data_IF_079093332386
#
_entry.id   IF_079093332386
#
_cell.length_a   1.000
_cell.length_b   1.000
_cell.length_c   1.000
_cell.angle_alpha   90.00
_cell.angle_beta   90.00
_cell.angle_gamma   90.00
#
_symmetry.space_group_name_H-M   'P 1'
#
loop_
_entity.id
_entity.type
_entity.pdbx_description
1 polymer ?
#
# COMPACT_ATOMS: atom_id res chain seq x y z
N UNK A 1 10.19 6.18 -8.76
CA UNK A 1 11.06 4.42 -8.54
C UNK A 1 11.78 4.70 -7.06
N UNK A 2 12.51 5.29 -6.48
CA UNK A 2 13.03 5.18 -5.23
C UNK A 2 11.71 5.18 -4.63
N UNK A 3 10.61 5.47 -4.67
CA UNK A 3 9.33 5.38 -3.22
C UNK A 3 9.04 4.13 -3.29
N UNK A 4 8.49 3.52 -4.44
CA UNK A 4 7.69 1.67 -4.62
C UNK A 4 8.63 0.85 -3.59
N UNK A 5 10.43 1.24 -3.94
CA UNK A 5 11.06 -0.13 -2.86
C UNK A 5 10.70 0.43 -1.18
N UNK A 6 10.34 1.49 -1.15
CA UNK A 6 9.66 2.26 0.89
C UNK A 6 8.33 1.52 0.90
N UNK A 7 8.04 1.81 -0.23
CA UNK A 7 6.03 0.84 -0.18
C UNK A 7 6.31 -0.71 0.24
N UNK A 8 7.32 -1.11 -0.62
CA UNK A 8 7.53 -2.64 -0.38
C UNK A 8 7.86 -3.28 0.64
N UNK A 9 8.73 -2.04 1.06
CA UNK A 9 9.74 -2.46 2.92
C UNK A 9 8.32 -2.61 3.79
N UNK A 10 7.70 -1.38 3.77
CA UNK A 10 6.27 -1.04 4.31
C UNK A 10 5.72 -1.50 4.88
N UNK A 11 5.16 -2.50 3.50
CA UNK A 11 3.93 -3.52 3.41
C UNK A 11 4.63 -4.72 3.99
N UNK A 12 5.79 -5.22 3.53
CA UNK A 12 6.49 -6.42 4.16
C UNK A 12 6.39 -6.30 5.76
N UNK A 13 6.87 -5.07 5.97
CA UNK A 13 6.97 -4.75 7.77
C UNK A 13 5.75 -4.65 8.66
N UNK A 14 4.51 -4.51 7.89
CA UNK A 14 3.21 -4.57 8.49
C UNK A 14 2.91 -6.28 8.27
N UNK A 15 3.08 -6.82 7.26
CA UNK A 15 2.58 -8.34 7.68
C UNK A 15 3.26 -9.17 8.62
N UNK A 16 4.53 -8.82 8.65
CA UNK A 16 6.21 -9.28 9.57
C UNK A 16 5.60 -9.22 11.19
N UNK A 17 4.44 -7.86 11.36
CA UNK A 17 4.34 -7.37 12.31
C UNK A 17 2.78 -7.69 12.89
N UNK A 18 1.73 -8.52 12.00
CA UNK A 18 0.73 -9.16 11.90
C UNK A 18 0.54 -10.43 12.21
N UNK A 19 1.97 -11.38 11.38
CA UNK A 19 2.09 -12.19 11.66
C UNK A 19 2.90 -12.91 13.23
N UNK A 20 3.35 -11.81 13.82
CA UNK A 20 4.04 -12.00 15.09
C UNK A 20 2.83 -11.41 15.92
N UNK A 21 2.34 -10.77 15.61
CA UNK A 21 0.75 -10.59 16.76
C UNK A 21 0.35 -11.73 16.62
N UNK A 22 -0.15 -12.67 15.71
CA UNK A 22 -0.74 -13.39 15.51
C UNK A 22 -0.17 -14.86 16.39
N UNK A 23 0.96 -15.31 16.32
CA UNK A 23 1.93 -16.38 16.89
C UNK A 23 1.47 -15.77 18.33
N UNK A 24 1.61 -14.28 18.84
CA UNK A 24 1.26 -14.08 19.98
C UNK A 24 0.00 -14.77 20.96
N UNK A 25 -0.91 -14.30 19.59
CA UNK A 25 -2.26 -14.74 20.13
C UNK A 25 -2.18 -16.01 20.69
N UNK A 26 -1.74 -16.90 19.52
CA UNK A 26 -1.95 -18.66 19.20
C UNK A 26 -1.13 -18.88 20.81
N UNK A 27 0.22 -18.14 20.96
CA UNK A 27 0.98 -18.88 22.60
C UNK A 27 -0.11 -18.15 23.71
N UNK A 28 -1.02 -17.37 23.73
CA UNK A 28 -1.53 -16.98 24.93
C UNK A 28 -1.00 -15.88 25.84
N UNK A 29 -0.90 -14.59 24.55
CA UNK A 29 0.18 -13.59 25.17
C UNK A 29 -0.90 -12.89 25.71
N UNK A 30 -0.40 -12.17 26.68
CA UNK A 30 -1.61 -11.22 27.64
C UNK A 30 -1.86 -10.10 27.05
N UNK A 31 -3.56 -9.66 26.72
CA UNK A 31 -4.49 -8.83 25.93
C UNK A 31 -3.85 -7.53 25.83
N UNK A 32 -2.95 -7.06 26.70
CA UNK A 32 -2.26 -5.62 26.61
C UNK A 32 -0.86 -5.14 25.55
N UNK A 33 -0.86 -6.68 25.53
CA UNK A 33 0.54 -6.43 24.76
C UNK A 33 0.09 -6.53 23.16
N UNK A 34 -1.14 -7.83 22.80
CA UNK A 34 -1.84 -7.62 21.63
C UNK A 34 -2.29 -6.52 21.21
N UNK A 35 -3.14 -5.43 22.41
CA UNK A 35 -4.00 -4.15 21.71
C UNK A 35 -2.45 -3.34 21.33
N UNK A 36 -1.83 -3.31 22.28
CA UNK A 36 -0.56 -2.85 21.26
C UNK A 36 0.16 -2.82 20.25
N UNK A 37 0.32 -4.29 19.67
CA UNK A 37 0.73 -4.30 18.23
C UNK A 37 -0.72 -4.18 17.09
N UNK A 38 -1.83 -4.74 17.60
CA UNK A 38 -2.81 -4.15 16.59
C UNK A 38 -2.78 -2.79 16.36
N UNK A 39 -2.91 -2.05 17.67
CA UNK A 39 -2.55 -0.14 17.32
C UNK A 39 -1.61 0.03 16.69
N UNK A 40 -0.06 -0.40 16.56
CA UNK A 40 1.01 -0.11 15.85
C UNK A 40 0.64 -0.98 14.07
N UNK A 41 -0.21 -1.99 14.31
CA UNK A 41 -0.25 -2.34 12.93
C UNK A 41 -1.01 -1.13 12.25
N UNK A 42 -2.42 -1.10 12.50
CA UNK A 42 -3.13 -0.16 12.15
C UNK A 42 -2.72 1.22 12.14
N UNK A 43 -1.74 1.96 12.77
CA UNK A 43 -0.91 3.18 12.65
C UNK A 43 -0.25 3.07 11.11
N UNK A 44 0.53 2.02 11.08
CA UNK A 44 1.36 1.65 10.01
C UNK A 44 0.78 1.59 9.28
N UNK A 45 -0.56 0.83 8.80
CA UNK A 45 -0.85 1.03 7.68
C UNK A 45 -1.92 1.87 6.98
N UNK A 46 -2.31 2.45 7.79
CA UNK A 46 -3.12 3.95 7.82
C UNK A 46 -1.85 4.98 6.54
N UNK A 47 -0.55 4.90 7.55
CA UNK A 47 0.23 5.85 7.04
C UNK A 47 0.97 5.37 5.48
N UNK A 48 0.82 3.99 5.76
CA UNK A 48 0.98 3.34 4.27
C UNK A 48 0.23 3.56 3.10
N UNK A 49 -1.30 3.46 3.26
CA UNK A 49 -2.37 3.97 2.19
C UNK A 49 -2.45 5.37 2.14
N UNK A 50 -2.32 6.27 2.92
CA UNK A 50 -2.02 7.87 2.61
C UNK A 50 -0.81 8.35 2.37
N UNK A 51 0.86 7.62 2.51
CA UNK A 51 1.74 7.73 1.27
C UNK A 51 1.53 7.14 -0.50
N UNK A 52 0.79 6.46 -0.29
CA UNK A 52 0.45 5.04 -1.69
C UNK A 52 -0.81 6.41 -2.36
N UNK A 53 -1.73 6.97 -1.77
CA UNK A 53 -3.29 7.76 -2.52
C UNK A 53 -2.28 9.12 -2.72
N UNK A 54 -1.06 9.77 -2.13
CA UNK A 54 -0.96 10.89 -2.75
C UNK A 54 0.33 10.54 -3.48
N UNK A 55 0.78 9.55 -3.64
CA UNK A 55 1.57 8.71 -4.82
C UNK A 55 1.29 8.59 -6.18
N UNK A 56 -0.36 7.95 -5.91
CA UNK A 56 -1.01 7.73 -7.10
C UNK A 56 -1.10 9.22 -7.79
N UNK A 57 -2.06 10.32 -6.66
CA UNK A 57 -2.04 11.27 -7.07
C UNK A 57 -1.59 12.12 -7.85
N UNK A 58 -0.22 12.32 -7.63
CA UNK A 58 1.00 12.60 -8.26
C UNK A 58 1.04 12.05 -9.97
N UNK A 59 1.24 10.70 -9.34
CA UNK A 59 1.41 9.73 -10.78
C UNK A 59 0.29 10.34 -12.11
N UNK A 60 -0.80 9.90 -11.83
CA UNK A 60 -2.47 10.27 -12.77
C UNK A 60 -2.75 11.63 -13.17
N UNK A 61 -1.76 12.87 -11.80
CA UNK A 61 -1.92 14.16 -12.34
C UNK A 61 -0.85 15.49 -13.17
N UNK A 62 0.60 13.81 -13.05
CA UNK A 62 1.69 14.45 -13.75
C UNK A 62 2.50 13.42 -14.65
N UNK A 63 2.66 12.48 -13.86
CA UNK A 63 3.76 11.77 -14.81
C UNK A 63 2.79 10.83 -15.82
N UNK A 64 1.59 10.70 -15.45
CA UNK A 64 0.74 9.23 -16.61
C UNK A 64 0.29 10.60 -17.74
N UNK A 65 -0.38 11.91 -17.19
CA UNK A 65 -1.02 12.59 -17.78
C UNK A 65 0.20 13.36 -19.03
N UNK A 66 1.12 13.64 -18.56
CA UNK A 66 2.88 13.73 -19.35
C UNK A 66 2.93 12.96 -20.66
N UNK A 67 3.50 11.55 -19.70
CA UNK A 67 3.24 10.52 -20.79
C UNK A 67 2.37 10.48 -21.73
N UNK A 68 0.76 10.39 -21.70
CA UNK A 68 -0.05 10.29 -22.74
C UNK A 68 0.04 11.30 -23.56
N UNK A 69 0.20 12.56 -23.00
CA UNK A 69 0.27 14.11 -23.99
C UNK A 69 1.81 13.68 -24.94
N UNK A 70 2.18 13.24 -24.86
CA UNK A 70 4.07 13.10 -25.21
C UNK A 70 4.33 11.96 -26.10
N UNK A 71 3.74 10.48 -25.40
CA UNK A 71 4.14 9.40 -25.75
C UNK A 71 2.95 8.67 -25.77
N UNK A 72 2.11 9.01 -26.96
CA UNK A 72 1.12 8.13 -27.51
C UNK A 72 0.72 6.54 -27.90
N UNK A 73 1.95 6.22 -27.80
CA UNK A 73 2.04 4.49 -27.75
C UNK A 73 1.99 4.09 -26.60
N UNK A 74 2.14 4.91 -25.55
CA UNK A 74 1.56 4.36 -23.97
C UNK A 74 0.37 4.08 -23.26
N UNK A 75 -0.26 5.66 -24.21
CA UNK A 75 -1.85 5.53 -23.77
C UNK A 75 -2.93 4.28 -23.20
N UNK A 76 -2.68 3.59 -23.48
CA UNK A 76 -3.41 2.00 -23.59
C UNK A 76 -3.18 2.02 -22.44
N UNK A 77 -1.79 1.62 -22.02
CA UNK A 77 -1.02 1.37 -20.56
C UNK A 77 -1.14 1.88 -19.67
N UNK A 78 -1.14 3.08 -19.99
CA UNK A 78 -1.58 4.30 -18.93
C UNK A 78 -2.55 3.98 -18.46
N UNK A 79 -3.85 4.32 -19.20
CA UNK A 79 -5.29 3.76 -19.19
C UNK A 79 -5.57 2.66 -17.99
N UNK A 80 -4.54 1.37 -18.42
CA UNK A 80 -4.99 0.25 -17.14
C UNK A 80 -4.45 1.12 -16.04
N UNK A 81 -3.08 1.24 -15.98
CA UNK A 81 -2.27 1.65 -14.67
C UNK A 81 -2.84 2.43 -13.95
N UNK A 82 -4.04 3.98 -14.21
CA UNK A 82 -5.03 4.96 -13.88
C UNK A 82 -6.13 3.79 -13.34
N UNK A 83 -6.77 2.63 -13.98
CA UNK A 83 -7.64 1.93 -13.39
C UNK A 83 -7.72 1.44 -11.93
N UNK A 84 -6.46 1.12 -12.06
CA UNK A 84 -6.06 0.09 -10.99
C UNK A 84 -5.71 0.86 -9.39
N UNK A 85 -5.53 2.36 -9.93
CA UNK A 85 -5.54 3.21 -8.76
C UNK A 85 -7.13 3.32 -8.15
N UNK A 86 -8.17 3.14 -8.67
CA UNK A 86 -8.85 3.02 -8.26
C UNK A 86 -10.71 2.42 -7.93
N UNK A 87 -9.18 0.90 -7.99
CA UNK A 87 -9.76 -0.92 -7.82
C UNK A 87 -9.54 -1.13 -6.82
N UNK A 88 -8.40 -0.78 -5.69
CA UNK A 88 -7.95 -1.57 -4.74
C UNK A 88 -8.62 -1.25 -3.17
N UNK A 89 -9.34 -1.82 -2.98
CA UNK A 89 -10.17 -1.71 -1.39
C UNK A 89 -9.47 -2.30 -0.57
N UNK A 90 -8.95 -3.00 -0.82
CA UNK A 90 -8.08 -4.54 -0.02
C UNK A 90 -7.11 -3.82 1.68
N UNK A 91 -6.30 -2.28 1.05
CA UNK A 91 -6.01 -1.59 2.21
C UNK A 91 -7.63 -1.45 3.29
N UNK A 92 -8.44 -1.33 2.82
CA UNK A 92 -9.77 -0.74 3.33
C UNK A 92 -10.10 -1.93 4.55
N UNK A 93 -10.23 -3.11 3.47
CA UNK A 93 -10.56 -4.38 3.76
C UNK A 93 -9.77 -5.00 5.21
N UNK A 94 -8.85 -4.63 4.64
CA UNK A 94 -7.62 -4.73 5.82
C UNK A 94 -7.49 -3.76 7.20
N UNK A 95 -7.62 -2.70 7.01
CA UNK A 95 -8.30 -1.74 8.34
C UNK A 95 -9.42 -2.35 8.95
N UNK A 96 -10.63 -2.71 8.33
CA UNK A 96 -11.41 -2.90 9.09
C UNK A 96 -11.28 -4.55 9.61
N UNK A 97 -10.84 -4.98 9.06
CA UNK A 97 -10.33 -6.86 10.02
C UNK A 97 -9.55 -6.05 11.24
N UNK A 98 -8.38 -5.46 10.66
CA UNK A 98 -8.18 -4.86 11.96
C UNK A 98 -8.81 -4.01 13.29
N UNK A 99 -9.44 -3.13 13.44
CA UNK A 99 -10.70 -2.23 13.77
C UNK A 99 -11.63 -3.67 14.52
N UNK A 100 -11.92 -4.63 13.71
CA UNK A 100 -12.79 -5.52 14.76
C UNK A 100 -12.05 -6.29 15.42
N UNK A 101 -11.04 -7.12 15.14
CA UNK A 101 -9.76 -7.36 16.03
C UNK A 101 -9.47 -6.42 17.33
N UNK A 102 -9.38 -5.20 17.22
CA UNK A 102 -9.31 -4.31 18.43
C UNK A 102 -10.58 -3.75 18.88
N UNK A 103 -11.81 -4.27 18.40
CA UNK A 103 -13.13 -4.29 18.95
C UNK A 103 -13.65 -5.49 19.60
N UNK A 104 -12.96 -6.58 19.74
CA UNK A 104 -13.83 -7.37 19.64
C UNK A 104 -13.87 -7.44 21.58
N UNK A 105 -15.07 -7.58 22.02
CA UNK A 105 -15.33 -7.83 23.47
C UNK A 105 -14.36 -8.77 24.18
N UNK A 106 -13.58 -8.58 25.04
CA UNK A 106 -12.97 -9.68 26.26
C UNK A 106 -13.92 -9.77 27.10
N UNK A 107 -14.58 -10.67 26.40
CA UNK A 107 -15.43 -11.17 27.75
C UNK A 107 -14.77 -12.12 28.73
N UNK A 108 -14.23 -11.48 30.43
CA UNK A 108 -13.70 -12.47 31.09
C UNK A 108 -14.15 -13.10 31.54
N UNK A 109 -13.82 -14.75 30.60
CA UNK A 109 -14.74 -15.95 31.22
C UNK A 109 -15.43 -17.04 30.11
N UNK A 110 -15.39 -16.71 28.71
CA UNK A 110 -15.81 -17.28 27.90
C UNK A 110 -14.42 -17.76 26.62
N UNK A 111 -13.63 -18.93 26.80
CA UNK A 111 -13.03 -19.88 25.97
C UNK A 111 -12.92 -18.76 24.55
N UNK A 112 -11.91 -17.22 25.06
CA UNK A 112 -11.79 -16.63 23.37
C UNK A 112 -10.55 -16.89 22.55
N UNK A 113 -9.70 -17.87 22.89
CA UNK A 113 -8.52 -18.19 22.20
C UNK A 113 -8.67 -18.32 20.97
N UNK A 114 -10.19 -19.20 20.15
CA UNK A 114 -9.84 -19.18 18.88
C UNK A 114 -10.19 -18.47 18.20
N UNK A 115 -11.57 -17.89 18.92
CA UNK A 115 -12.16 -16.34 18.09
C UNK A 115 -11.01 -15.62 17.63
N UNK A 116 -10.06 -15.59 19.10
CA UNK A 116 -9.09 -14.09 18.77
C UNK A 116 -8.09 -14.99 17.79
N UNK A 117 -7.41 -16.16 17.73
CA UNK A 117 -6.48 -16.73 16.93
C UNK A 117 -6.92 -16.64 15.39
N UNK A 118 -8.40 -16.58 15.13
CA UNK A 118 -9.11 -16.72 13.82
C UNK A 118 -9.27 -15.42 12.97
N UNK A 119 -9.57 -14.81 14.06
CA UNK A 119 -9.51 -13.03 13.99
C UNK A 119 -8.16 -12.50 13.64
N UNK A 120 -7.26 -12.83 14.41
CA UNK A 120 -5.63 -12.45 14.15
C UNK A 120 -4.99 -13.03 12.52
N UNK A 121 -5.42 -14.18 12.24
CA UNK A 121 -5.51 -14.73 10.62
C UNK A 121 -5.64 -14.19 9.72
N UNK A 122 -7.31 -13.53 10.36
CA UNK A 122 -7.76 -13.13 8.68
C UNK A 122 -6.95 -11.54 8.85
N UNK A 123 -6.76 -10.87 9.53
CA UNK A 123 -6.00 -10.05 9.48
C UNK A 123 -4.72 -10.10 8.62
N UNK A 124 -3.89 -10.98 9.09
CA UNK A 124 -2.77 -11.62 7.87
C UNK A 124 -3.16 -12.07 6.78
N UNK A 125 -4.23 -12.51 6.61
CA UNK A 125 -4.37 -12.89 5.15
C UNK A 125 -4.97 -11.44 4.49
N UNK A 126 -6.02 -10.78 4.85
CA UNK A 126 -5.70 -9.48 4.28
C UNK A 126 -4.89 -8.72 4.00
N UNK A 127 -3.93 -8.19 4.81
CA UNK A 127 -2.43 -7.14 4.62
C UNK A 127 -1.74 -8.44 3.84
N UNK A 128 -2.14 -9.62 3.92
CA UNK A 128 -0.80 -10.03 2.76
C UNK A 128 -1.67 -9.96 1.33
N UNK A 129 -2.75 -10.02 0.92
CA UNK A 129 -3.63 -9.80 0.03
C UNK A 129 -3.20 -8.35 -0.48
N UNK A 130 -3.35 -7.50 0.42
CA UNK A 130 -3.02 -5.84 0.01
C UNK A 130 -1.59 -5.64 -0.37
N UNK A 131 -0.67 -6.66 0.23
CA UNK A 131 0.75 -6.45 0.08
C UNK A 131 0.89 -7.21 -1.05
N UNK A 132 0.53 -8.00 -1.91
CA UNK A 132 0.83 -8.85 -3.13
C UNK A 132 0.18 -7.83 -3.95
N UNK A 133 -1.11 -7.60 -4.11
CA UNK A 133 -2.07 -6.57 -4.97
C UNK A 133 -1.18 -5.34 -5.15
N UNK A 134 -0.41 -4.62 -4.02
CA UNK A 134 0.20 -3.23 -4.20
C UNK A 134 1.44 -3.77 -5.33
N UNK A 135 2.20 -4.86 -4.64
CA UNK A 135 3.43 -5.43 -5.73
C UNK A 135 3.19 -5.57 -7.06
N UNK A 136 2.05 -6.28 -7.36
CA UNK A 136 1.84 -6.32 -8.68
C UNK A 136 1.63 -5.37 -9.59
N UNK A 137 0.99 -4.45 -8.82
CA UNK A 137 0.83 -2.91 -9.51
C UNK A 137 2.13 -1.95 -9.60
N UNK A 138 2.83 -2.02 -8.44
CA UNK A 138 4.05 -1.39 -8.67
C UNK A 138 5.19 -1.86 -9.53
N UNK A 139 4.86 -3.33 -9.87
CA UNK A 139 5.44 -4.15 -10.92
C UNK A 139 5.08 -3.72 -11.94
N UNK A 140 3.63 -3.46 -12.59
CA UNK A 140 3.24 -3.46 -13.79
C UNK A 140 3.88 -1.70 -14.22
N UNK A 141 3.71 -0.50 -12.87
CA UNK A 141 4.32 0.81 -13.24
C UNK A 141 5.55 0.56 -13.46
N UNK A 142 6.39 -0.22 -12.85
CA UNK A 142 7.91 -0.01 -13.21
C UNK A 142 7.75 -0.83 -14.68
N UNK A 143 7.47 -2.10 -14.73
CA UNK A 143 7.46 -2.54 -16.30
C UNK A 143 7.24 -1.80 -17.65
N UNK A 144 6.23 -0.07 -17.28
CA UNK A 144 5.80 0.17 -18.60
C UNK A 144 6.66 1.45 -18.09
N UNK A 145 6.75 2.16 -17.31
CA UNK A 145 7.40 3.72 -17.08
C UNK A 145 8.74 3.65 -17.19
N UNK A 146 9.56 2.47 -16.30
CA UNK A 146 10.68 2.49 -16.31
C UNK A 146 12.02 2.49 -17.45
N UNK A 147 11.19 1.77 -18.84
CA UNK A 147 12.35 1.60 -19.88
C UNK A 147 12.03 3.04 -20.84
N UNK A 148 11.05 3.88 -20.51
CA UNK A 148 10.43 4.75 -20.93
C UNK A 148 11.06 5.91 -20.43
N UNK A 149 11.20 6.36 -19.33
CA UNK A 149 11.41 6.94 -18.46
C UNK A 149 13.36 7.15 -18.45
N UNK A 150 13.58 6.33 -18.65
CA UNK A 150 15.32 5.99 -18.99
C UNK A 150 15.66 6.21 -20.04
N UNK A 151 15.19 6.09 -21.34
CA UNK A 151 14.94 6.32 -22.53
C UNK A 151 14.96 7.73 -23.22
N UNK A 152 14.05 8.61 -22.01
CA UNK A 152 13.65 10.10 -22.34
C UNK A 152 15.42 10.94 -22.78
N UNK A 153 14.97 11.58 -24.28
CA UNK A 153 15.55 12.47 -24.92
C UNK A 153 16.06 13.53 -23.80
N UNK A 154 17.47 14.21 -24.15
CA UNK A 154 17.52 15.35 -23.32
C UNK A 154 16.24 16.34 -23.02
N UNK A 155 16.11 16.70 -24.42
CA UNK A 155 14.81 17.55 -24.70
C UNK A 155 13.57 17.06 -23.83
N UNK A 156 13.17 16.14 -24.22
CA UNK A 156 11.91 15.53 -23.63
C UNK A 156 11.98 15.33 -22.08
N UNK A 157 12.96 14.95 -21.28
CA UNK A 157 13.09 15.16 -19.98
C UNK A 157 13.13 16.56 -19.73
N UNK A 158 13.61 17.93 -20.05
CA UNK A 158 13.64 19.11 -20.16
C UNK A 158 11.97 19.64 -20.46
N UNK A 159 11.51 19.08 -21.16
CA UNK A 159 9.92 19.39 -20.99
C UNK A 159 9.11 18.77 -20.13
N UNK A 160 9.90 17.81 -19.58
CA UNK A 160 9.00 16.59 -18.15
C UNK A 160 9.33 17.75 -17.24
N UNK A 161 10.95 18.41 -16.55
CA UNK A 161 11.19 19.25 -15.68
C UNK A 161 10.50 20.30 -15.92
N UNK A 162 9.96 20.77 -16.97
CA UNK A 162 9.31 22.26 -16.85
C UNK A 162 7.36 21.64 -16.52
N UNK A 163 6.72 20.69 -16.94
CA UNK A 163 5.55 20.34 -16.96
C UNK A 163 4.98 20.14 -15.68
N UNK A 164 6.45 19.58 -14.79
CA UNK A 164 6.05 19.42 -13.42
C UNK A 164 5.62 20.77 -12.76
N UNK A 165 4.02 20.71 -11.69
CA UNK A 165 3.72 22.18 -11.28
C UNK A 165 4.32 21.93 -9.65
N UNK A 166 4.64 23.39 -9.31
CA UNK A 166 5.72 23.46 -8.17
C UNK A 166 5.74 22.66 -6.92
N UNK A 167 4.34 22.74 -6.27
CA UNK A 167 4.09 21.57 -5.35
C UNK A 167 4.88 19.95 -5.60
N UNK A 168 4.85 19.64 -6.66
CA UNK A 168 5.33 18.32 -6.99
C UNK A 168 6.96 18.49 -7.80
N UNK A 169 7.39 19.75 -8.30
CA UNK A 169 8.73 20.08 -8.51
C UNK A 169 10.05 19.79 -7.73
N UNK A 170 9.71 20.15 -6.11
CA UNK A 170 10.42 20.42 -5.11
C UNK A 170 10.37 19.13 -4.37
N UNK A 171 9.17 18.22 -4.56
CA UNK A 171 9.26 16.44 -4.12
C UNK A 171 9.72 15.30 -5.25
N UNK A 172 9.58 15.79 -6.57
CA UNK A 172 10.29 15.00 -7.48
C UNK A 172 11.15 15.91 -8.19
#
# INVERSE_FOLDING_TARGET
>A
MFVHGKFRSSATSIVQAAESMQSGVEGGCSSTKTESAVGKIERSLRSLLGKVAKHSDFEDAQLFLFFKENLPDLEGQIRDLEADHSETNLGNDALDRIRNLRSAPTTAGAVSGGADVASAQAVVVALKAYAESLEIHLEREERVLVPRWLNLSAEMYAKYRTYLVGKYRLVY
#
